data_IF_108562699117
#
_entry.id   IF_108562699117
#
_cell.length_a   1.000
_cell.length_b   1.000
_cell.length_c   1.000
_cell.angle_alpha   90.00
_cell.angle_beta   90.00
_cell.angle_gamma   90.00
#
_symmetry.space_group_name_H-M   'P 1'
#
loop_
_entity.id
_entity.type
_entity.pdbx_description
1 polymer ?
#
# COMPACT_ATOMS: atom_id res chain seq x y z
N UNK A 1 6.82 -18.26 -27.00
CA UNK A 1 7.13 -18.35 -25.41
C UNK A 1 6.97 -16.81 -24.86
N UNK A 2 6.45 -15.41 -25.63
CA UNK A 2 6.66 -14.56 -25.52
C UNK A 2 5.10 -13.64 -24.84
N UNK A 3 4.56 -14.32 -24.46
CA UNK A 3 3.25 -13.54 -23.45
C UNK A 3 3.56 -13.56 -21.93
N UNK A 4 4.69 -13.55 -21.47
CA UNK A 4 4.57 -13.11 -19.74
C UNK A 4 5.07 -12.23 -19.18
N UNK A 5 5.55 -11.18 -19.93
CA UNK A 5 6.98 -10.55 -19.78
C UNK A 5 6.08 -8.83 -19.41
N UNK A 6 4.22 -9.10 -19.85
CA UNK A 6 4.06 -7.61 -19.11
C UNK A 6 3.04 -7.56 -17.81
N UNK A 7 3.34 -8.66 -17.28
CA UNK A 7 3.07 -8.75 -15.53
C UNK A 7 3.36 -7.68 -14.22
N UNK A 8 4.65 -7.15 -14.90
CA UNK A 8 5.83 -6.85 -13.65
C UNK A 8 4.96 -5.20 -13.39
N UNK A 9 4.25 -4.77 -14.07
CA UNK A 9 3.99 -3.01 -14.11
C UNK A 9 2.71 -3.13 -13.89
N UNK A 10 1.83 -2.53 -12.88
CA UNK A 10 0.99 -2.56 -12.11
C UNK A 10 0.00 -1.61 -13.19
N UNK A 11 -1.08 -2.31 -13.85
CA UNK A 11 -2.16 -1.84 -14.25
C UNK A 11 -2.84 -0.48 -13.67
N UNK A 12 -3.30 1.04 -14.69
CA UNK A 12 -3.59 1.99 -14.41
C UNK A 12 -4.86 2.06 -12.91
N UNK A 13 -5.66 0.92 -13.48
CA UNK A 13 -6.76 0.25 -12.42
C UNK A 13 -6.41 0.16 -10.87
N UNK A 14 -5.28 -0.75 -11.10
CA UNK A 14 -4.48 -1.27 -9.56
C UNK A 14 -3.79 -0.24 -8.94
N UNK A 15 -2.78 0.92 -9.78
CA UNK A 15 -2.59 2.11 -9.48
C UNK A 15 -3.56 2.59 -8.61
N UNK A 16 -4.70 3.16 -9.40
CA UNK A 16 -5.77 3.82 -8.58
C UNK A 16 -6.84 3.18 -7.17
N UNK A 17 -6.35 2.19 -7.38
CA UNK A 17 -7.44 1.17 -6.01
C UNK A 17 -6.31 1.30 -5.29
N UNK A 18 -4.66 0.92 -5.64
CA UNK A 18 -3.95 1.00 -4.51
C UNK A 18 -3.61 2.22 -3.75
N UNK A 19 -3.92 3.53 -4.59
CA UNK A 19 -4.28 4.93 -3.61
C UNK A 19 -5.16 5.14 -3.05
N UNK A 20 -6.64 4.04 -3.32
CA UNK A 20 -7.67 4.28 -2.43
C UNK A 20 -7.39 3.39 -1.48
N UNK A 21 -6.90 2.46 -1.22
CA UNK A 21 -7.20 1.70 0.02
C UNK A 21 -5.80 1.10 0.74
N UNK A 22 -4.65 1.18 -0.14
CA UNK A 22 -3.41 0.49 0.18
C UNK A 22 -2.54 1.69 0.77
N UNK A 23 -2.79 2.53 1.31
CA UNK A 23 -2.33 4.10 2.10
C UNK A 23 -2.78 4.08 3.16
N UNK A 24 -2.39 4.88 4.28
CA UNK A 24 -2.26 5.04 5.29
C UNK A 24 -4.05 5.81 5.55
N UNK A 25 -4.21 6.80 4.50
CA UNK A 25 -5.27 7.53 4.86
C UNK A 25 -6.78 6.02 4.32
N UNK A 26 -6.15 5.81 2.72
CA UNK A 26 -7.06 5.01 2.68
C UNK A 26 -7.43 4.09 3.28
N UNK A 27 -6.79 3.27 4.29
CA UNK A 27 -6.76 2.32 5.21
C UNK A 27 -7.78 2.62 6.36
N UNK A 28 -7.61 3.99 6.59
CA UNK A 28 -8.54 4.71 7.72
C UNK A 28 -9.38 5.00 7.54
N UNK A 29 -10.36 5.50 5.97
CA UNK A 29 -11.21 5.46 5.28
C UNK A 29 -12.66 4.08 5.34
N UNK A 30 -11.80 2.98 5.27
CA UNK A 30 -12.25 1.68 5.47
C UNK A 30 -12.44 1.19 6.73
N UNK A 31 -11.99 1.47 7.76
CA UNK A 31 -12.27 1.41 9.25
C UNK A 31 -13.30 2.38 9.82
N UNK A 32 -13.41 3.35 8.89
CA UNK A 32 -14.50 4.48 9.25
C UNK A 32 -15.68 4.31 9.06
N UNK A 33 -15.72 3.55 7.40
CA UNK A 33 -16.80 3.20 6.80
C UNK A 33 -17.57 2.02 7.19
N UNK A 34 -16.56 1.09 7.93
CA UNK A 34 -17.14 -0.17 7.98
C UNK A 34 -17.77 0.38 9.75
N UNK A 35 -17.02 1.04 10.41
CA UNK A 35 -17.90 1.13 11.71
C UNK A 35 -19.05 2.38 11.83
N UNK A 36 -18.78 3.41 10.46
CA UNK A 36 -20.17 3.90 10.22
C UNK A 36 -21.33 2.90 9.85
N UNK A 37 -20.83 1.81 9.31
CA UNK A 37 -22.15 0.55 8.68
C UNK A 37 -22.77 -0.16 10.11
N UNK A 38 -21.65 -0.37 10.99
CA UNK A 38 -21.86 -0.88 12.78
C UNK A 38 -22.97 -0.30 13.25
N UNK A 39 -22.24 1.14 13.33
CA UNK A 39 -23.79 2.26 14.03
C UNK A 39 -24.76 2.22 13.52
N UNK A 40 -25.06 1.98 12.36
CA UNK A 40 -26.30 2.19 11.78
C UNK A 40 -26.80 0.86 11.86
N UNK A 41 -26.04 -0.32 11.66
CA UNK A 41 -26.80 -1.67 12.14
C UNK A 41 -27.34 -1.33 13.67
N UNK A 42 -26.55 -1.52 14.35
CA UNK A 42 -26.86 -1.50 15.99
C UNK A 42 -27.87 -0.42 16.33
N UNK A 43 -27.88 0.81 15.31
CA UNK A 43 -29.13 2.02 15.40
C UNK A 43 -30.67 0.51 15.00
N UNK A 44 -30.68 0.37 13.73
CA UNK A 44 -31.61 -0.26 13.30
C UNK A 44 -31.65 -1.59 14.14
N UNK A 45 -30.80 -2.28 14.64
CA UNK A 45 -31.37 -3.20 15.99
C UNK A 45 -31.90 -2.85 17.62
N UNK A 46 -31.98 -1.41 17.84
CA UNK A 46 -32.36 -0.83 18.90
C UNK A 46 -33.31 -0.47 18.39
N UNK A 47 -33.55 -0.50 17.16
CA UNK A 47 -35.37 -0.05 17.29
C UNK A 47 -36.24 -0.64 16.29
N UNK A 48 -35.98 -2.15 16.69
CA UNK A 48 -36.67 -3.06 16.46
C UNK A 48 -37.39 -3.34 17.54
N UNK A 49 -37.05 -3.42 18.50
CA UNK A 49 -38.07 -3.66 19.90
C UNK A 49 -39.26 -2.85 20.05
N UNK A 50 -39.14 -1.53 19.83
CA UNK A 50 -39.59 -0.40 19.75
C UNK A 50 -41.13 -0.51 18.81
N UNK A 51 -40.99 -1.15 17.55
CA UNK A 51 -41.43 -1.82 16.30
C UNK A 51 -42.56 -2.85 16.98
N UNK A 52 -41.75 -3.72 17.64
CA UNK A 52 -42.55 -5.01 18.31
C UNK A 52 -43.62 -4.76 19.67
N UNK A 53 -43.29 -3.29 20.11
CA UNK A 53 -43.92 -3.35 21.29
C UNK A 53 -45.21 -2.61 20.89
N UNK A 54 -45.00 -1.81 19.61
CA UNK A 54 -45.63 -0.95 19.05
C UNK A 54 -46.91 -1.73 18.36
N UNK A 55 -46.59 -3.25 17.35
CA UNK A 55 -47.60 -4.23 16.78
C UNK A 55 -48.30 -5.08 18.15
N UNK A 56 -48.26 -5.01 18.88
CA UNK A 56 -48.28 -6.06 19.97
C UNK A 56 -49.19 -5.13 20.60
N UNK A 57 -48.93 -3.97 21.18
CA UNK A 57 -50.17 -3.35 21.87
C UNK A 57 -51.70 -3.12 21.00
N UNK A 58 -51.12 -3.28 19.45
CA UNK A 58 -52.40 -3.79 18.34
C UNK A 58 -52.77 -4.27 18.22
N UNK A 59 -51.74 -5.56 18.32
CA UNK A 59 -52.58 -6.94 18.20
C UNK A 59 -52.79 -8.17 18.76
N UNK A 60 -52.74 -7.76 20.41
CA UNK A 60 -52.50 -8.70 21.93
C UNK A 60 -52.20 -10.21 21.53
N UNK A 61 -51.33 -10.67 20.88
CA UNK A 61 -50.99 -11.93 20.28
C UNK A 61 -49.89 -12.85 20.90
N UNK A 62 -49.02 -11.90 21.33
CA UNK A 62 -47.74 -12.85 22.09
C UNK A 62 -47.80 -12.73 23.46
N UNK A 63 -47.04 -13.51 23.86
CA UNK A 63 -46.57 -14.16 25.13
C UNK A 63 -45.70 -13.08 25.94
N UNK A 64 -46.15 -12.38 27.07
CA UNK A 64 -45.06 -11.27 27.13
C UNK A 64 -43.20 -11.79 27.62
N UNK A 65 -43.53 -12.87 28.32
CA UNK A 65 -42.03 -13.18 28.36
C UNK A 65 -41.49 -13.58 27.03
N UNK A 66 -41.88 -14.11 26.19
CA UNK A 66 -40.97 -14.09 24.88
C UNK A 66 -40.64 -12.69 24.40
N UNK A 67 -41.63 -11.73 24.40
CA UNK A 67 -41.24 -10.44 24.22
C UNK A 67 -40.21 -9.56 24.52
N UNK A 68 -39.94 -10.13 26.03
CA UNK A 68 -39.06 -9.46 26.78
C UNK A 68 -37.56 -9.80 26.82
N UNK A 69 -38.03 -11.33 27.06
CA UNK A 69 -36.60 -12.12 25.86
C UNK A 69 -35.88 -11.52 24.61
N UNK A 70 -36.78 -11.32 23.62
CA UNK A 70 -36.29 -10.81 21.93
C UNK A 70 -35.93 -9.09 22.54
N UNK A 71 -36.49 -8.43 23.05
CA UNK A 71 -36.52 -7.22 23.61
C UNK A 71 -34.94 -6.83 24.11
N UNK A 72 -34.67 -7.37 24.96
CA UNK A 72 -33.22 -7.79 25.68
C UNK A 72 -32.30 -8.30 24.59
N UNK A 73 -32.44 -9.14 23.83
CA UNK A 73 -31.32 -10.01 22.59
C UNK A 73 -31.20 -8.62 21.44
N UNK A 74 -32.09 -7.94 21.15
CA UNK A 74 -32.10 -6.94 20.31
C UNK A 74 -31.24 -5.30 20.98
N UNK A 75 -31.46 -5.37 22.05
CA UNK A 75 -30.90 -4.50 22.89
C UNK A 75 -29.37 -4.45 22.79
N UNK A 76 -28.99 -5.99 23.59
CA UNK A 76 -27.46 -6.60 23.73
C UNK A 76 -26.61 -6.42 22.15
N UNK A 77 -27.77 -6.69 21.64
CA UNK A 77 -26.47 -7.23 20.06
C UNK A 77 -26.62 -5.70 19.42
N UNK A 78 -27.69 -4.58 19.34
CA UNK A 78 -27.59 -3.31 18.88
C UNK A 78 -26.34 -2.27 19.96
N UNK A 79 -26.38 -2.44 20.98
CA UNK A 79 -25.20 -1.77 22.03
C UNK A 79 -23.97 -2.46 21.83
N UNK A 80 -23.79 -3.66 21.40
CA UNK A 80 -22.08 -4.36 20.97
C UNK A 80 -22.35 -3.66 19.80
N UNK A 81 -22.86 -3.87 18.89
CA UNK A 81 -22.59 -3.17 16.97
C UNK A 81 -22.07 -1.86 17.37
N UNK A 82 -22.91 -0.95 18.07
CA UNK A 82 -22.72 0.34 18.42
C UNK A 82 -21.63 0.77 18.80
N UNK A 83 -20.94 -0.18 19.85
CA UNK A 83 -19.82 -0.37 20.71
C UNK A 83 -18.34 -0.64 19.57
N UNK A 84 -18.95 -1.83 19.36
CA UNK A 84 -17.85 -2.06 17.88
C UNK A 84 -17.59 -1.17 16.95
N UNK A 85 -18.49 -0.55 16.42
CA UNK A 85 -18.74 0.97 15.32
C UNK A 85 -17.71 1.70 16.00
N UNK A 86 -18.04 2.16 17.00
CA UNK A 86 -17.80 3.40 17.43
C UNK A 86 -15.77 2.94 17.83
N UNK A 87 -15.34 1.70 18.15
CA UNK A 87 -14.26 1.30 18.58
C UNK A 87 -13.77 1.17 17.05
N UNK A 88 -14.29 0.82 15.91
CA UNK A 88 -13.81 0.88 14.46
C UNK A 88 -13.44 2.48 13.71
N UNK A 89 -13.91 3.23 14.24
CA UNK A 89 -14.32 4.61 14.01
C UNK A 89 -12.72 5.27 14.48
N UNK A 90 -12.86 5.29 16.02
CA UNK A 90 -11.51 5.46 16.81
C UNK A 90 -9.97 5.22 16.28
N UNK A 91 -10.22 3.85 16.62
CA UNK A 91 -9.34 2.62 15.84
C UNK A 91 -8.60 3.34 14.76
N UNK A 92 -9.79 3.85 14.05
CA UNK A 92 -9.11 3.96 12.48
C UNK A 92 -8.50 5.17 12.48
N UNK A 93 -8.90 6.00 12.75
CA UNK A 93 -8.35 7.14 13.09
C UNK A 93 -7.14 7.78 13.87
N UNK A 94 -6.78 6.97 14.91
CA UNK A 94 -5.83 6.37 15.20
C UNK A 94 -4.44 5.62 14.85
N UNK A 95 -5.25 4.57 13.67
CA UNK A 95 -4.03 3.75 13.43
C UNK A 95 -3.57 4.10 12.29
N UNK A 96 -4.42 5.41 11.41
CA UNK A 96 -3.74 5.96 10.49
C UNK A 96 -2.69 6.69 10.88
N UNK A 97 -2.77 7.65 11.90
CA UNK A 97 -1.73 8.44 12.32
C UNK A 97 -0.07 8.14 12.85
N UNK A 98 -0.37 6.86 13.71
CA UNK A 98 0.39 5.62 13.83
C UNK A 98 1.20 5.08 12.68
N UNK A 99 0.59 4.66 11.40
CA UNK A 99 1.06 4.24 10.94
C UNK A 99 1.97 4.87 9.24
N UNK A 100 1.36 6.54 9.08
CA UNK A 100 1.59 7.06 8.65
C UNK A 100 3.07 7.94 9.03
N UNK A 101 2.97 8.22 10.67
CA UNK A 101 4.44 8.50 11.39
C UNK A 101 5.51 7.13 11.17
N UNK A 102 4.45 5.96 11.54
CA UNK A 102 5.82 4.95 10.90
C UNK A 102 6.52 4.88 9.60
N UNK A 103 5.55 5.33 8.63
CA UNK A 103 6.49 4.87 7.09
C UNK A 103 6.97 6.29 7.25
N UNK A 104 6.45 7.63 7.58
CA UNK A 104 7.06 9.00 7.41
C UNK A 104 8.45 8.81 7.91
N UNK A 105 8.97 8.17 9.32
CA UNK A 105 10.15 8.17 9.50
C UNK A 105 11.13 7.84 8.93
N UNK A 106 12.29 8.83 9.14
CA UNK A 106 13.69 8.75 8.28
C UNK A 106 13.60 9.48 6.89
N UNK A 107 12.34 10.16 6.34
CA UNK A 107 11.56 10.59 5.39
C UNK A 107 12.36 12.04 5.60
N UNK A 108 13.10 12.85 4.83
CA UNK A 108 13.36 13.71 4.47
C UNK A 108 12.89 14.61 3.88
N UNK A 109 12.15 16.11 4.55
CA UNK A 109 11.41 16.94 3.74
C UNK A 109 12.21 18.33 3.59
N UNK A 110 12.63 18.14 2.07
CA UNK A 110 13.21 18.94 1.13
C UNK A 110 12.19 20.20 0.86
N UNK A 111 12.77 21.47 1.35
CA UNK A 111 12.12 22.83 0.75
C UNK A 111 11.72 22.61 -0.81
N UNK A 112 10.45 22.93 -1.16
CA UNK A 112 10.24 22.62 -2.36
C UNK A 112 10.46 24.18 -2.86
N UNK A 113 10.75 24.26 -4.38
CA UNK A 113 11.40 25.14 -5.10
C UNK A 113 10.86 26.11 -5.07
N UNK A 114 10.46 27.43 -5.50
CA UNK A 114 9.75 28.49 -5.56
C UNK A 114 9.16 28.05 -7.53
N UNK A 115 10.23 28.03 -8.01
CA UNK A 115 9.48 27.77 -9.65
C UNK A 115 9.08 26.11 -9.69
N UNK A 116 8.13 26.30 -10.15
CA UNK A 116 7.21 25.09 -10.34
C UNK A 116 7.18 24.70 -11.95
N UNK A 117 7.85 23.58 -11.99
CA UNK A 117 8.05 22.87 -13.72
C UNK A 117 6.35 22.55 -14.27
N UNK A 118 6.01 22.66 -15.05
CA UNK A 118 5.07 22.16 -15.76
C UNK A 118 4.55 21.14 -15.65
N UNK A 119 3.99 20.25 -15.67
CA UNK A 119 3.66 18.86 -15.34
C UNK A 119 4.02 18.07 -16.80
N UNK A 120 3.84 18.54 -18.21
CA UNK A 120 4.25 18.14 -18.95
C UNK A 120 5.91 17.81 -19.05
N UNK A 121 6.72 18.90 -18.80
CA UNK A 121 7.99 19.16 -18.77
C UNK A 121 8.23 18.04 -17.48
N UNK A 122 7.95 17.85 -16.75
CA UNK A 122 8.23 17.18 -15.92
C UNK A 122 8.33 15.74 -16.10
N UNK A 123 7.52 15.14 -16.92
CA UNK A 123 7.30 13.91 -17.56
C UNK A 123 8.58 13.92 -18.07
N UNK A 124 8.53 14.89 -18.99
CA UNK A 124 9.50 14.28 -20.55
C UNK A 124 11.16 14.56 -19.61
N UNK A 125 11.22 15.28 -18.52
CA UNK A 125 12.72 15.31 -17.47
C UNK A 125 12.83 13.48 -17.07
N UNK A 126 11.59 13.74 -15.91
CA UNK A 126 11.90 11.95 -15.49
C UNK A 126 12.18 10.99 -16.48
N UNK A 127 11.82 11.16 -17.87
CA UNK A 127 12.34 10.13 -19.15
C UNK A 127 13.45 10.33 -19.40
N UNK A 128 14.13 11.49 -19.22
CA UNK A 128 15.64 11.96 -20.08
C UNK A 128 16.16 11.50 -18.61
N UNK A 129 16.06 10.89 -17.28
CA UNK A 129 16.87 10.33 -16.25
C UNK A 129 17.67 8.97 -17.04
N UNK A 130 16.88 8.43 -17.54
CA UNK A 130 17.49 7.38 -18.06
C UNK A 130 18.57 7.63 -19.29
N UNK A 131 18.96 8.69 -19.48
CA UNK A 131 20.07 8.98 -20.41
C UNK A 131 21.35 9.33 -19.66
N UNK A 132 21.43 9.22 -18.44
CA UNK A 132 22.37 9.37 -17.66
C UNK A 132 23.20 8.00 -17.28
N UNK A 133 24.28 7.64 -17.83
CA UNK A 133 24.75 6.55 -17.52
C UNK A 133 25.20 5.96 -15.93
N UNK A 134 25.40 7.23 -15.04
CA UNK A 134 25.46 6.98 -13.68
C UNK A 134 24.01 7.38 -12.89
N UNK A 135 22.97 7.49 -13.33
CA UNK A 135 21.82 7.51 -12.63
C UNK A 135 21.34 6.53 -11.21
N UNK A 136 21.38 7.09 -10.11
CA UNK A 136 21.46 5.71 -9.52
C UNK A 136 19.95 5.68 -9.45
N UNK A 137 19.14 5.92 -9.67
CA UNK A 137 17.14 5.40 -10.16
C UNK A 137 17.28 5.87 -11.89
N UNK A 138 16.41 4.99 -12.24
CA UNK A 138 15.64 5.06 -13.54
C UNK A 138 14.54 5.30 -13.53
N UNK A 139 14.42 6.09 -14.67
CA UNK A 139 12.49 6.71 -14.59
C UNK A 139 11.83 6.14 -15.83
N UNK A 140 10.39 5.71 -15.68
CA UNK A 140 9.41 5.55 -17.35
C UNK A 140 8.24 5.80 -16.72
N UNK A 141 7.49 6.83 -17.66
CA UNK A 141 6.19 7.31 -17.72
C UNK A 141 5.23 6.76 -18.23
N UNK A 142 4.46 6.72 -17.26
CA UNK A 142 3.15 5.68 -18.14
C UNK A 142 1.77 7.20 -17.79
N UNK A 143 1.20 7.78 -18.67
CA UNK A 143 0.49 8.73 -18.56
C UNK A 143 0.57 9.20 -18.14
N UNK A 144 0.02 10.03 -16.43
CA UNK A 144 0.47 11.21 -15.33
C UNK A 144 1.32 10.44 -14.56
N UNK A 145 2.30 9.25 -14.68
CA UNK A 145 2.64 8.27 -13.45
C UNK A 145 4.44 8.43 -13.96
N UNK A 146 5.04 8.74 -12.93
CA UNK A 146 6.53 8.70 -13.23
C UNK A 146 6.67 7.25 -12.36
N UNK A 147 6.94 5.99 -12.68
CA UNK A 147 7.85 4.92 -12.01
C UNK A 147 9.34 5.10 -11.76
N UNK A 148 9.61 5.84 -10.67
CA UNK A 148 11.43 5.26 -10.46
C UNK A 148 11.86 3.89 -10.19
N UNK A 149 12.56 3.27 -10.67
CA UNK A 149 13.21 1.88 -10.29
C UNK A 149 14.52 2.23 -9.89
N UNK A 150 14.76 1.59 -8.38
CA UNK A 150 15.88 1.54 -8.24
C UNK A 150 16.90 0.19 -9.03
N UNK A 151 17.96 0.21 -9.76
CA UNK A 151 18.81 -0.77 -10.39
C UNK A 151 19.54 -1.37 -9.23
N UNK A 152 18.45 -2.40 -8.16
CA UNK A 152 19.37 -3.10 -7.70
C UNK A 152 19.61 -4.86 -8.31
N UNK A 153 20.54 -4.41 -8.89
CA UNK A 153 21.52 -5.90 -9.02
C UNK A 153 20.90 -6.82 -9.19
N UNK A 154 20.56 -7.80 -10.69
CA UNK A 154 20.46 -9.03 -10.30
C UNK A 154 20.98 -9.73 -9.82
N UNK A 155 20.98 -10.45 -8.67
CA UNK A 155 21.89 -11.33 -7.33
C UNK A 155 20.67 -12.65 -7.77
N UNK A 156 21.58 -13.54 -8.59
CA UNK A 156 21.36 -15.24 -7.76
C UNK A 156 21.80 -15.51 -6.55
N UNK A 157 20.85 -15.38 -5.22
CA UNK A 157 20.78 -15.40 -3.96
C UNK A 157 20.35 -16.75 -3.76
N UNK A 158 21.28 -17.52 -3.21
CA UNK A 158 20.19 -19.03 -2.38
C UNK A 158 20.13 -18.60 -0.80
N UNK A 159 18.89 -18.55 -0.70
CA UNK A 159 18.50 -18.75 0.83
C UNK A 159 17.28 -20.00 1.19
N UNK A 160 17.73 -20.74 1.91
CA UNK A 160 17.03 -21.32 2.51
C UNK A 160 16.11 -22.31 1.34
N UNK A 161 16.92 -22.42 0.59
CA UNK A 161 17.01 -23.37 -0.33
C UNK A 161 15.84 -22.61 -2.03
N UNK A 162 15.92 -21.48 -1.42
CA UNK A 162 14.93 -20.63 -2.41
C UNK A 162 16.19 -19.82 -3.38
N UNK A 163 15.75 -20.13 -4.33
CA UNK A 163 16.75 -19.10 -5.49
C UNK A 163 15.92 -18.22 -6.14
N UNK A 164 16.36 -16.88 -5.22
CA UNK A 164 15.49 -15.60 -5.71
C UNK A 164 16.25 -14.98 -6.61
N UNK A 165 15.82 -15.02 -7.69
CA UNK A 165 16.00 -14.41 -9.25
C UNK A 165 16.45 -13.33 -9.84
N UNK A 166 15.06 -12.45 -9.15
CA UNK A 166 14.81 -10.85 -9.38
C UNK A 166 14.38 -10.44 -7.84
N UNK A 167 14.64 -9.26 -7.72
CA UNK A 167 13.88 -8.18 -6.51
C UNK A 167 13.90 -6.60 -7.11
N UNK A 168 12.66 -6.12 -7.44
CA UNK A 168 12.25 -5.34 -8.41
C UNK A 168 11.71 -4.18 -7.21
N UNK A 169 11.90 -3.04 -6.51
CA UNK A 169 11.35 -2.01 -6.24
C UNK A 169 11.33 -0.78 -7.07
N UNK A 170 10.20 0.25 -7.02
CA UNK A 170 9.41 0.97 -7.93
C UNK A 170 8.51 2.00 -7.05
N UNK A 171 9.45 3.18 -6.96
CA UNK A 171 8.39 4.34 -6.25
C UNK A 171 7.21 4.94 -7.84
N UNK A 172 6.30 4.48 -7.20
CA UNK A 172 5.02 5.25 -8.61
C UNK A 172 4.42 6.62 -8.08
N UNK A 173 4.70 7.03 -8.89
CA UNK A 173 4.42 8.42 -8.48
C UNK A 173 3.31 9.31 -9.65
N UNK A 174 2.02 9.74 -8.86
CA UNK A 174 1.26 9.88 -9.54
C UNK A 174 0.90 11.71 -9.37
N UNK A 175 1.53 12.24 -10.64
CA UNK A 175 1.91 13.90 -10.69
C UNK A 175 0.53 14.59 -11.32
N UNK A 176 0.07 15.82 -10.21
CA UNK A 176 -1.41 16.11 -9.92
C UNK A 176 -0.91 17.75 -11.06
N UNK A 177 -1.88 17.98 -11.60
CA UNK A 177 -2.38 19.77 -12.14
C UNK A 177 -1.48 20.67 -11.56
N UNK A 178 -1.75 20.73 -10.00
CA UNK A 178 -1.81 21.67 -8.74
C UNK A 178 -0.70 21.45 -8.69
N UNK A 179 0.86 21.26 -8.64
CA UNK A 179 1.65 20.87 -8.54
C UNK A 179 2.00 19.89 -6.92
N UNK A 180 1.08 19.24 -7.06
CA UNK A 180 1.26 18.32 -6.25
C UNK A 180 1.21 16.33 -6.84
N UNK A 181 1.35 15.59 -5.93
CA UNK A 181 2.22 14.71 -6.28
C UNK A 181 1.17 13.18 -5.31
N UNK A 182 0.78 12.08 -5.60
CA UNK A 182 0.30 11.23 -4.82
C UNK A 182 2.17 9.94 -4.78
N UNK A 183 1.94 9.00 -4.27
CA UNK A 183 2.77 8.31 -3.94
C UNK A 183 2.51 6.77 -4.02
N UNK A 184 3.05 5.81 -4.53
CA UNK A 184 3.30 4.40 -4.05
C UNK A 184 3.94 3.84 -4.14
N UNK A 185 4.53 2.42 -3.07
CA UNK A 185 5.83 1.75 -3.58
C UNK A 185 5.10 0.70 -4.38
N UNK A 186 6.13 -0.18 -4.96
CA UNK A 186 5.24 -1.23 -5.73
C UNK A 186 6.97 -2.45 -5.40
N UNK A 187 7.26 -3.37 -5.08
CA UNK A 187 7.49 -4.72 -4.87
C UNK A 187 7.27 -5.89 -5.73
N UNK A 188 8.20 -6.44 -6.66
CA UNK A 188 7.71 -7.41 -6.90
C UNK A 188 9.23 -8.36 -6.71
N UNK A 189 8.57 -9.68 -6.09
CA UNK A 189 9.40 -10.97 -5.87
C UNK A 189 9.21 -11.72 -6.62
N UNK A 190 10.32 -12.17 -7.49
CA UNK A 190 10.57 -13.39 -8.33
C UNK A 190 11.56 -14.14 -7.07
N UNK A 191 10.37 -15.47 -6.84
CA UNK A 191 11.45 -16.54 -6.33
C UNK A 191 11.40 -17.67 -7.26
N UNK A 192 12.57 -18.88 -7.78
CA UNK A 192 12.58 -19.79 -7.61
C UNK A 192 13.34 -20.79 -6.46
N UNK A 193 12.08 -21.93 -6.36
CA UNK A 193 12.60 -22.97 -5.02
C UNK A 193 13.00 -24.19 -5.68
N UNK A 194 13.78 -24.73 -5.89
CA UNK A 194 14.64 -25.88 -5.98
C UNK A 194 14.90 -26.77 -5.04
N UNK A 195 13.67 -27.15 -4.81
CA UNK A 195 13.38 -28.88 -3.93
C UNK A 195 14.09 -30.32 -4.38
N UNK A 196 14.44 -30.81 -3.57
CA UNK A 196 15.64 -32.16 -3.91
C UNK A 196 14.40 -33.09 -5.42
N UNK A 197 13.31 -32.63 -5.23
CA UNK A 197 11.65 -33.43 -6.18
C UNK A 197 11.10 -32.73 -6.76
N UNK A 198 11.14 -30.51 -6.09
CA UNK A 198 10.27 -29.99 -6.59
C UNK A 198 10.57 -28.86 -7.23
N UNK A 199 10.28 -28.39 -8.51
CA UNK A 199 10.69 -27.20 -8.53
C UNK A 199 9.89 -26.46 -8.95
N UNK A 200 9.26 -25.11 -8.01
CA UNK A 200 8.68 -24.36 -7.98
C UNK A 200 8.96 -22.74 -8.34
N UNK A 201 8.47 -21.98 -9.27
CA UNK A 201 8.69 -20.85 -9.78
C UNK A 201 7.40 -19.79 -9.03
N UNK A 202 7.53 -18.68 -8.26
CA UNK A 202 6.69 -17.71 -7.68
C UNK A 202 6.76 -16.90 -8.18
N UNK A 203 6.09 -15.65 -8.09
CA UNK A 203 6.39 -14.15 -7.94
C UNK A 203 5.35 -13.34 -6.89
N UNK A 204 5.78 -13.16 -6.30
CA UNK A 204 4.46 -12.23 -4.94
C UNK A 204 5.01 -10.82 -5.72
N UNK A 205 3.88 -9.97 -5.95
CA UNK A 205 3.42 -8.66 -6.45
C UNK A 205 2.56 -7.66 -5.07
N UNK A 206 3.53 -7.26 -4.81
CA UNK A 206 3.01 -5.98 -3.41
C UNK A 206 2.89 -4.28 -4.04
N UNK A 207 1.74 -3.84 -4.05
CA UNK A 207 1.44 -2.46 -3.74
C UNK A 207 0.81 -1.59 -2.94
N UNK A 208 1.39 -0.76 -2.79
CA UNK A 208 1.09 0.36 -1.41
C UNK A 208 2.21 1.31 -0.77
N UNK A 209 1.50 1.65 0.47
CA UNK A 209 3.23 2.72 1.31
C UNK A 209 3.71 1.40 1.90
N UNK A 210 5.27 1.07 1.76
CA UNK A 210 5.72 0.30 2.17
C UNK A 210 7.51 1.24 2.52
N UNK A 211 7.82 0.51 3.65
CA UNK A 211 8.75 1.09 4.61
C UNK A 211 10.04 -0.53 4.94
N UNK A 212 10.64 -0.46 3.63
CA UNK A 212 11.58 -1.27 3.63
C UNK A 212 13.08 -1.88 3.98
N UNK A 213 13.84 -2.14 4.78
CA UNK A 213 15.34 -2.19 5.24
C UNK A 213 15.36 -3.75 5.16
N UNK A 214 16.18 -4.40 3.82
CA UNK A 214 16.84 -5.51 3.93
C UNK A 214 18.12 -5.34 3.81
N UNK A 215 18.72 -6.60 4.77
CA UNK A 215 20.30 -6.92 4.73
C UNK A 215 20.00 -8.15 3.98
N UNK A 216 20.50 -8.38 2.71
CA UNK A 216 20.89 -9.59 2.19
C UNK A 216 22.17 -9.32 1.75
N UNK A 217 22.27 -11.01 2.66
CA UNK A 217 23.47 -11.29 2.44
C UNK A 217 23.53 -13.01 1.20
N UNK A 218 24.20 -12.60 -0.01
CA UNK A 218 24.08 -13.45 -0.69
C UNK A 218 25.29 -14.23 -0.79
N UNK A 219 25.15 -15.94 -0.59
CA UNK A 219 26.90 -16.32 -0.37
C UNK A 219 25.92 -17.07 -2.35
N UNK A 220 26.96 -16.74 -3.34
CA UNK A 220 26.98 -16.88 -4.59
C UNK A 220 27.97 -16.44 -5.43
N UNK A 221 27.64 -17.54 -6.80
CA UNK A 221 28.53 -16.95 -8.25
C UNK A 221 28.39 -15.77 -8.55
N UNK A 222 28.78 -14.90 -8.53
CA UNK A 222 29.29 -13.64 -9.48
C UNK A 222 29.08 -13.78 -10.75
N UNK A 223 27.91 -13.64 -11.46
CA UNK A 223 28.19 -13.86 -12.80
C UNK A 223 28.27 -13.50 -13.40
N UNK A 224 29.21 -11.90 -13.47
CA UNK A 224 30.01 -11.03 -14.03
C UNK A 224 31.05 -11.11 -13.87
N UNK A 225 32.18 -12.04 -13.21
CA UNK A 225 33.13 -12.63 -13.43
C UNK A 225 33.59 -14.44 -12.49
N UNK A 226 32.60 -14.84 -12.16
CA UNK A 226 32.42 -16.07 -12.12
C UNK A 226 33.10 -16.57 -10.78
N UNK A 227 33.16 -15.63 -9.69
CA UNK A 227 33.25 -16.30 -8.77
C UNK A 227 33.01 -16.60 -7.06
N UNK A 228 33.16 -17.40 -6.94
CA UNK A 228 32.33 -17.45 -5.51
C UNK A 228 32.76 -16.50 -4.29
N UNK A 229 31.45 -15.65 -4.24
CA UNK A 229 31.94 -14.99 -2.58
C UNK A 229 30.53 -14.51 -1.72
N UNK A 230 30.57 -14.00 -0.78
CA UNK A 230 29.95 -13.58 -0.08
C UNK A 230 29.86 -12.33 -0.06
N UNK A 231 28.55 -11.61 -1.06
CA UNK A 231 28.18 -9.88 -1.25
C UNK A 231 26.95 -9.82 -0.20
N UNK A 232 27.59 -9.24 0.86
CA UNK A 232 25.93 -8.86 1.69
C UNK A 232 26.03 -6.77 0.70
N UNK A 233 24.67 -6.70 0.34
CA UNK A 233 24.33 -5.33 -0.02
C UNK A 233 22.88 -5.13 0.76
N UNK A 234 23.08 -3.93 1.09
CA UNK A 234 21.47 -3.27 2.25
C UNK A 234 20.83 -2.48 1.42
N UNK A 235 19.58 -3.19 1.12
CA UNK A 235 17.89 -2.22 0.24
C UNK A 235 17.84 -1.57 1.88
N UNK A 236 17.44 -0.20 1.05
CA UNK A 236 17.05 0.40 2.17
C UNK A 236 15.96 1.45 1.07
N UNK A 237 14.38 1.10 1.32
CA UNK A 237 13.80 2.51 -0.09
C UNK A 237 13.57 3.33 0.75
N UNK A 238 13.87 4.20 1.21
CA UNK A 238 14.40 5.20 2.37
C UNK A 238 15.34 6.12 1.61
N UNK A 239 16.25 5.60 1.28
CA UNK A 239 17.15 6.22 0.35
C UNK A 239 16.48 6.71 -0.97
N UNK A 240 16.28 5.60 -2.22
CA UNK A 240 15.22 5.78 -3.22
C UNK A 240 14.07 6.82 -2.77
N UNK A 241 13.85 7.08 -1.65
CA UNK A 241 12.15 7.81 -1.37
C UNK A 241 12.68 9.05 -1.31
N UNK A 242 13.65 9.09 -0.33
CA UNK A 242 14.44 10.23 -0.52
C UNK A 242 15.02 11.21 -1.51
N UNK A 243 15.55 10.46 -2.56
CA UNK A 243 15.99 11.08 -3.93
C UNK A 243 14.89 11.57 -4.88
N UNK A 244 13.70 10.92 -4.39
CA UNK A 244 12.49 11.01 -5.45
C UNK A 244 11.72 12.26 -5.06
N UNK A 245 11.68 12.13 -3.49
CA UNK A 245 11.49 13.68 -3.02
C UNK A 245 11.89 14.23 -3.07
N UNK A 246 13.59 14.68 -2.98
CA UNK A 246 14.16 16.02 -3.40
C UNK A 246 14.72 16.37 -4.77
N UNK A 247 14.32 15.27 -5.67
CA UNK A 247 14.12 15.28 -7.20
C UNK A 247 12.45 16.55 -7.43
N UNK A 248 12.04 15.86 -6.68
CA UNK A 248 10.21 16.75 -6.97
C UNK A 248 10.09 17.66 -6.59
N UNK A 249 10.88 17.99 -5.03
CA UNK A 249 10.58 19.60 -4.56
C UNK A 249 11.59 20.22 -4.91
N UNK A 250 12.50 19.84 -6.02
CA UNK A 250 13.29 20.64 -6.31
C UNK A 250 13.07 21.02 -8.03
N UNK A 251 11.72 20.50 -8.42
CA UNK A 251 10.72 20.98 -9.25
C UNK A 251 9.60 21.39 -8.89
N UNK A 252 9.29 22.08 -7.86
CA UNK A 252 8.06 22.58 -7.31
C UNK A 252 7.16 21.91 -6.94
N UNK A 253 7.04 20.65 -6.64
CA UNK A 253 5.89 20.07 -6.08
C UNK A 253 6.18 19.58 -4.97
N UNK A 254 4.82 19.37 -3.90
CA UNK A 254 4.68 19.17 -3.07
C UNK A 254 3.83 17.30 -2.79
N UNK A 255 4.04 17.07 -1.83
CA UNK A 255 3.40 15.48 -1.56
C UNK A 255 1.95 15.69 -1.12
N UNK A 256 0.75 14.76 -1.54
CA UNK A 256 -0.41 14.75 -1.08
C UNK A 256 -1.00 13.62 -0.36
N UNK A 257 -1.15 13.18 0.64
CA UNK A 257 -1.99 11.90 1.14
C UNK A 257 -3.33 11.59 0.20
#
# INVERSE_FOLDING_TARGET
MAAKKDKMIPSEKERKRALKYATPAGTGRMWVTMGIAFIIFGIILLLIPIGLVISEALAQRYDPESIHTATLVFYLLGAFFGFCGCFCVIFGKLAVKAFAKMLSKGEINYPVAEYKTPKKLLLQEAAAINQSPNAPLTASTFGNWIDFEADWQNCLSIHNGILQSRQIFKKLILVQDNFTYKELDYENNSELSVGVKTFTAGSTTTIGRMKCHKLIYNIGINLSNGRFGVNGYSIDTLDVTNEVHKWLADHGYTRVE
#
